data_IF_013150754973
#
_entry.id   IF_013150754973
#
_cell.length_a   1.000
_cell.length_b   1.000
_cell.length_c   1.000
_cell.angle_alpha   90.00
_cell.angle_beta   90.00
_cell.angle_gamma   90.00
#
_symmetry.space_group_name_H-M   'P 1'
#
loop_
_entity.id
_entity.type
_entity.pdbx_description
1 polymer ?
#
# COMPACT_ATOMS: atom_id res chain seq x y z
N UNK A 1 -16.57 10.48 5.42
CA UNK A 1 -16.44 9.43 4.81
C UNK A 1 -17.90 9.52 4.11
N UNK A 2 -18.20 10.27 3.16
CA UNK A 2 -19.52 9.80 2.31
C UNK A 2 -19.19 9.52 0.98
N UNK A 3 -18.65 8.16 0.52
CA UNK A 3 -18.54 7.57 -0.40
C UNK A 3 -19.95 6.42 -0.64
N UNK A 4 -19.90 5.83 -1.63
CA UNK A 4 -20.84 4.77 -1.68
C UNK A 4 -20.55 3.61 -1.78
N UNK A 5 -20.69 2.59 -1.21
CA UNK A 5 -20.56 1.13 -0.90
C UNK A 5 -20.67 0.68 -2.15
N UNK A 6 -21.15 1.09 -3.26
CA UNK A 6 -21.50 0.34 -4.50
C UNK A 6 -20.98 1.30 -5.78
N UNK A 7 -20.33 0.60 -6.59
CA UNK A 7 -19.81 1.25 -8.29
C UNK A 7 -20.03 0.25 -9.11
N UNK A 8 -20.59 0.65 -9.91
CA UNK A 8 -21.17 0.26 -11.32
C UNK A 8 -20.03 0.02 -12.41
N UNK A 9 -19.88 -0.93 -12.92
CA UNK A 9 -18.94 -1.43 -13.86
C UNK A 9 -19.56 -1.67 -15.20
N UNK A 10 -19.08 -1.33 -16.49
CA UNK A 10 -19.77 -1.30 -17.49
C UNK A 10 -18.46 -2.12 -18.31
N UNK A 11 -18.79 -3.32 -18.84
CA UNK A 11 -18.47 -4.04 -19.95
C UNK A 11 -19.26 -4.01 -21.59
N UNK A 12 -18.25 -4.26 -22.69
CA UNK A 12 -18.99 -4.07 -23.92
C UNK A 12 -19.29 -5.30 -24.33
N UNK A 13 -21.03 -5.44 -24.44
CA UNK A 13 -21.99 -6.27 -24.95
C UNK A 13 -22.38 -6.73 -23.28
N UNK A 14 -22.26 -6.09 -22.41
CA UNK A 14 -22.95 -6.85 -21.01
C UNK A 14 -24.04 -5.53 -20.20
N UNK A 15 -24.57 -6.04 -19.91
CA UNK A 15 -25.49 -4.28 -19.22
C UNK A 15 -24.59 -4.07 -18.05
N UNK A 16 -24.35 -3.17 -17.63
CA UNK A 16 -23.80 -2.26 -16.47
C UNK A 16 -24.80 -3.20 -15.07
N UNK A 17 -23.49 -3.69 -14.12
CA UNK A 17 -23.69 -4.36 -13.10
C UNK A 17 -23.13 -3.58 -11.56
N UNK A 18 -23.91 -3.66 -10.72
CA UNK A 18 -23.65 -2.89 -9.71
C UNK A 18 -22.28 -4.21 -8.78
N UNK A 19 -21.15 -3.61 -8.46
CA UNK A 19 -19.93 -4.36 -7.26
C UNK A 19 -20.36 -3.72 -6.34
N UNK A 20 -19.84 -4.52 -4.73
CA UNK A 20 -19.17 -4.15 -3.85
C UNK A 20 -17.92 -3.28 -3.90
N UNK A 21 -17.94 -1.79 -3.39
CA UNK A 21 -16.99 -0.88 -2.90
C UNK A 21 -16.69 -0.86 -1.61
N UNK A 22 -16.48 -1.85 -0.87
CA UNK A 22 -16.25 -1.06 0.96
C UNK A 22 -15.60 -0.29 0.73
N UNK A 23 -16.12 0.90 1.78
CA UNK A 23 -15.37 2.09 2.26
C UNK A 23 -14.04 1.36 3.17
N UNK A 24 -13.14 1.31 2.54
CA UNK A 24 -11.54 1.56 3.30
C UNK A 24 -11.13 2.31 3.68
N UNK A 25 -10.27 2.42 5.45
CA UNK A 25 -9.82 3.34 6.27
C UNK A 25 -8.37 4.26 4.76
N UNK A 26 -8.22 5.34 5.33
CA UNK A 26 -7.07 5.86 4.08
C UNK A 26 -5.31 5.07 4.42
N UNK A 27 -5.70 4.57 5.95
CA UNK A 27 -4.22 3.83 6.41
C UNK A 27 -4.31 2.54 5.95
N UNK A 28 -5.53 1.58 6.17
CA UNK A 28 -5.21 0.24 5.45
C UNK A 28 -5.35 0.43 3.65
N UNK A 29 -5.63 1.44 2.74
CA UNK A 29 -5.26 1.84 1.65
C UNK A 29 -3.78 2.34 1.04
N UNK A 30 -3.20 2.42 1.89
CA UNK A 30 -2.09 3.49 1.81
C UNK A 30 -1.01 1.94 2.10
N UNK A 31 -1.14 1.05 2.99
CA UNK A 31 -0.21 -0.13 3.51
C UNK A 31 -0.54 -1.22 2.38
N UNK A 32 -1.86 -1.44 1.68
CA UNK A 32 -1.62 -2.08 0.23
C UNK A 32 -0.91 -1.53 -0.55
N UNK A 33 -1.20 -0.17 -0.74
CA UNK A 33 -0.31 0.34 -1.82
C UNK A 33 1.71 0.28 -1.30
N UNK A 34 1.86 0.03 0.06
CA UNK A 34 3.18 0.53 0.49
C UNK A 34 3.76 -1.36 0.19
N UNK A 35 2.93 -2.02 0.18
CA UNK A 35 3.22 -3.56 -0.01
C UNK A 35 3.63 -4.02 -1.74
N UNK A 36 3.26 -3.19 -2.49
CA UNK A 36 3.44 -3.77 -3.52
C UNK A 36 4.18 -2.60 -4.34
N UNK A 37 5.32 -1.84 -3.32
CA UNK A 37 6.34 -1.25 -3.55
C UNK A 37 7.31 -2.08 -3.72
N UNK A 38 8.34 -2.28 -4.65
CA UNK A 38 9.43 -2.87 -4.53
C UNK A 38 10.77 -2.69 -3.74
N UNK A 39 10.92 -3.23 -2.39
CA UNK A 39 11.66 -3.25 -1.60
C UNK A 39 12.87 -1.93 -2.23
N UNK A 40 13.28 -0.88 -0.96
CA UNK A 40 14.30 0.08 -1.60
C UNK A 40 15.51 -0.16 -0.97
N UNK A 41 16.48 -1.01 -1.78
CA UNK A 41 17.70 -1.95 -1.50
C UNK A 41 18.70 -1.16 -0.72
N UNK A 42 18.61 0.50 -2.05
CA UNK A 42 19.72 1.67 -1.24
C UNK A 42 19.25 2.41 -0.20
N UNK A 43 17.99 2.61 0.23
CA UNK A 43 17.49 2.64 1.59
C UNK A 43 18.24 2.01 2.66
N UNK A 44 17.82 0.41 2.29
CA UNK A 44 17.82 -0.93 3.42
C UNK A 44 19.71 -0.60 3.59
N UNK A 45 20.40 -0.39 2.67
CA UNK A 45 21.95 -0.87 3.04
C UNK A 45 22.23 0.42 3.65
N UNK A 46 21.42 1.74 3.83
CA UNK A 46 22.12 2.70 4.24
C UNK A 46 21.44 2.25 5.95
N UNK A 47 20.42 1.69 6.21
CA UNK A 47 19.66 1.24 7.10
C UNK A 47 20.63 0.17 8.07
N UNK A 48 21.08 -0.78 7.37
CA UNK A 48 21.54 -1.54 7.88
C UNK A 48 23.35 -1.16 8.17
N UNK A 49 23.75 -0.44 7.55
CA UNK A 49 25.46 0.18 7.22
C UNK A 49 25.23 1.14 8.90
N UNK A 50 24.22 1.85 9.15
CA UNK A 50 24.22 2.62 10.26
C UNK A 50 23.98 2.06 11.72
N UNK A 51 22.86 0.54 11.20
CA UNK A 51 23.00 -0.08 12.58
C UNK A 51 24.18 -1.02 13.01
N UNK A 52 24.86 -1.22 11.66
CA UNK A 52 26.08 -1.61 12.14
C UNK A 52 27.10 -0.58 13.00
N UNK A 53 27.25 0.40 12.02
CA UNK A 53 28.10 1.44 13.12
C UNK A 53 28.04 1.95 14.73
N UNK A 54 26.51 1.85 14.83
CA UNK A 54 25.91 1.84 15.94
C UNK A 54 26.38 0.84 16.88
N UNK A 55 25.82 -0.42 16.59
CA UNK A 55 26.15 -1.46 17.22
C UNK A 55 28.05 -2.07 17.64
N UNK A 56 28.66 -1.32 16.75
CA UNK A 56 30.05 -1.42 16.85
C UNK A 56 30.57 0.06 17.57
N UNK A 57 29.59 0.94 17.97
CA UNK A 57 30.23 2.25 19.27
C UNK A 57 29.37 1.79 20.84
N UNK A 58 29.72 0.66 20.93
CA UNK A 58 29.16 -0.17 22.78
C UNK A 58 30.90 -0.52 22.72
N UNK A 59 31.98 0.47 23.33
CA UNK A 59 33.33 0.71 23.59
C UNK A 59 33.35 1.69 24.82
#
# INVERSE_FOLDING_TARGET
PSGEEQAMISLPGQATQPIAMPIRSLEDCLSEELRRIDPDEIYAQLVHADCCTMQDNEL
#
